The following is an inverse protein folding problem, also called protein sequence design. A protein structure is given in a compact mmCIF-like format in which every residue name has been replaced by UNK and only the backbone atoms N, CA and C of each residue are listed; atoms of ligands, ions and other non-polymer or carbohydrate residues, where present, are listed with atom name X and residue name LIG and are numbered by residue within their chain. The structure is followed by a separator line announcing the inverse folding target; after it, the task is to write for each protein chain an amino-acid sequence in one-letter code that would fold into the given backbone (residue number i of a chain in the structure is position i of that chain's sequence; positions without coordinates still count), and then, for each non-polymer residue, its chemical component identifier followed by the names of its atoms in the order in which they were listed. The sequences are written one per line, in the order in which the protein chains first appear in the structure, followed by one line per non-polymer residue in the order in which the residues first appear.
data_IF_969903776852
#
_entry.id   IF_969903776852
#
_cell.length_a   1.000
_cell.length_b   1.000
_cell.length_c   1.000
_cell.angle_alpha   90.00
_cell.angle_beta   90.00
_cell.angle_gamma   90.00
#
_symmetry.space_group_name_H-M   'P 1'
#
loop_
_entity.id
_entity.type
_entity.pdbx_description
1 polymer ?
#
# COMPACT_ATOMS: atom_id res chain seq x y z
N UNK A 1 10.48 -12.10 2.29
CA UNK A 1 11.20 -12.46 1.15
C UNK A 1 9.79 -13.58 0.78
N UNK A 2 9.20 -13.63 -0.09
CA UNK A 2 7.88 -14.36 -0.30
C UNK A 2 8.79 -15.92 -1.14
N UNK A 3 9.33 -16.93 -0.73
CA UNK A 3 9.57 -18.08 -1.21
C UNK A 3 8.80 -18.49 -1.97
N UNK A 4 9.01 -18.73 -3.86
CA UNK A 4 8.55 -19.32 -4.32
C UNK A 4 8.62 -20.58 -5.11
N UNK A 5 9.42 -21.30 -4.34
CA UNK A 5 9.72 -22.74 -4.56
C UNK A 5 9.36 -23.71 -3.63
N UNK A 6 8.24 -23.69 -3.35
CA UNK A 6 7.36 -25.44 -2.66
C UNK A 6 5.96 -25.64 -2.38
N UNK A 7 5.03 -25.39 -3.70
CA UNK A 7 3.91 -26.01 -3.39
C UNK A 7 3.13 -26.65 -4.93
N UNK A 8 3.33 -27.81 -5.31
CA UNK A 8 3.12 -29.12 -6.58
C UNK A 8 1.22 -28.49 -6.62
N UNK A 9 0.76 -27.91 -5.81
CA UNK A 9 -1.02 -27.53 -5.81
C UNK A 9 -1.00 -26.11 -5.98
N UNK A 10 -0.19 -25.43 -6.53
CA UNK A 10 -0.57 -23.83 -6.62
C UNK A 10 -1.87 -23.33 -6.89
N UNK A 11 -3.05 -22.84 -6.22
CA UNK A 11 -4.09 -22.14 -7.23
C UNK A 11 -3.29 -20.85 -7.91
N UNK A 12 -3.60 -20.54 -9.13
CA UNK A 12 -3.57 -19.35 -9.63
C UNK A 12 -3.77 -18.59 -8.71
N UNK A 13 -2.33 -17.63 -9.06
CA UNK A 13 -2.50 -16.60 -8.21
C UNK A 13 -3.26 -15.15 -8.92
N UNK A 14 -4.13 -15.06 -8.16
CA UNK A 14 -5.44 -13.84 -8.81
C UNK A 14 -4.79 -13.13 -9.21
N UNK A 15 -4.86 -12.18 -10.07
CA UNK A 15 -4.37 -11.40 -11.05
C UNK A 15 -5.35 -10.54 -11.92
N UNK A 16 -5.22 -8.90 -11.64
CA UNK A 16 -5.40 -8.08 -11.99
C UNK A 16 -4.87 -7.21 -12.75
N UNK A 17 -5.16 -6.70 -13.93
CA UNK A 17 -4.53 -5.81 -15.22
C UNK A 17 -5.61 -4.56 -15.02
N UNK A 18 -4.65 -3.34 -15.05
CA UNK A 18 -5.34 -2.23 -15.40
C UNK A 18 -4.39 -1.29 -16.65
N UNK A 19 -4.85 -0.93 -17.69
CA UNK A 19 -4.11 -0.64 -18.20
C UNK A 19 -4.92 0.52 -19.08
N UNK A 20 -4.52 1.91 -19.32
CA UNK A 20 -4.94 3.27 -19.96
C UNK A 20 -6.61 2.88 -19.75
N UNK A 21 -6.31 3.16 -18.07
CA UNK A 21 -7.55 3.18 -17.73
C UNK A 21 -7.95 4.08 -16.64
N UNK A 22 -9.21 5.26 -16.36
CA UNK A 22 -9.78 5.73 -15.86
C UNK A 22 -10.74 4.96 -14.39
N UNK A 23 -10.48 5.12 -13.29
CA UNK A 23 -11.11 4.61 -12.00
C UNK A 23 -11.41 5.51 -10.95
N UNK A 24 -12.54 6.01 -10.68
CA UNK A 24 -13.20 6.53 -9.66
C UNK A 24 -14.12 5.95 -9.08
N UNK A 25 -13.58 5.99 -7.52
CA UNK A 25 -14.49 6.13 -6.39
C UNK A 25 -14.51 6.99 -4.81
N UNK A 26 -15.16 8.35 -5.71
CA UNK A 26 -15.27 9.27 -5.56
C UNK A 26 -16.62 9.38 -4.02
N UNK A 27 -16.88 8.81 -4.10
CA UNK A 27 -17.80 8.67 -2.37
C UNK A 27 -17.57 8.73 -1.63
N UNK A 28 -17.49 9.75 0.11
CA UNK A 28 -16.74 9.71 0.94
C UNK A 28 -16.36 8.21 1.60
N UNK A 29 -16.93 7.25 1.40
CA UNK A 29 -17.34 6.39 1.81
C UNK A 29 -16.57 4.99 0.88
N UNK A 30 -16.62 5.18 0.03
CA UNK A 30 -15.98 4.43 -1.24
C UNK A 30 -14.63 3.76 -1.00
N UNK A 31 -14.87 2.48 -0.99
CA UNK A 31 -13.02 2.03 -1.25
C UNK A 31 -12.81 1.38 -2.35
N UNK A 32 -11.87 1.83 -3.08
CA UNK A 32 -11.50 2.00 -4.57
C UNK A 32 -11.11 0.24 -4.72
N UNK A 33 -10.87 -0.42 -3.64
CA UNK A 33 -10.41 -1.68 -3.96
C UNK A 33 -10.61 -2.37 -2.70
N UNK A 34 -11.43 -3.62 -2.41
CA UNK A 34 -11.80 -4.28 -1.12
C UNK A 34 -10.88 -5.34 -1.33
N UNK A 35 -10.17 -6.15 -0.16
CA UNK A 35 -9.29 -7.07 -0.81
C UNK A 35 -9.05 -8.00 0.79
N UNK A 36 -10.14 -9.30 0.38
CA UNK A 36 -10.06 -10.28 1.41
C UNK A 36 -9.33 -11.97 1.65
N UNK A 37 -9.32 -12.05 2.44
CA UNK A 37 -8.21 -13.76 2.10
C UNK A 37 -8.04 -14.38 0.72
N UNK A 38 -6.97 -13.21 0.55
CA UNK A 38 -6.33 -13.26 -0.74
C UNK A 38 -5.51 -12.69 -1.21
N UNK A 39 -4.08 -13.93 -1.46
CA UNK A 39 -2.80 -13.27 -1.85
C UNK A 39 -2.57 -13.39 -3.56
N UNK A 40 -2.53 -12.18 -3.93
CA UNK A 40 -2.63 -11.75 -5.45
C UNK A 40 -1.78 -10.19 -5.79
N UNK A 41 -1.59 -10.05 -7.20
CA UNK A 41 -1.53 -9.12 -7.78
C UNK A 41 -1.84 -8.24 -8.52
N UNK A 42 -1.99 -7.13 -8.81
CA UNK A 42 -2.54 -5.83 -9.26
C UNK A 42 -1.19 -5.24 -9.74
N UNK A 43 -1.55 -5.31 -11.76
CA UNK A 43 -0.46 -4.58 -12.72
C UNK A 43 -1.23 -3.60 -12.87
N UNK A 44 -0.65 -2.10 -13.11
CA UNK A 44 -1.21 -0.85 -13.68
C UNK A 44 -0.25 -0.51 -14.57
N UNK A 45 -0.89 0.36 -15.32
CA UNK A 45 0.12 0.96 -16.49
C UNK A 45 -0.66 1.78 -17.44
N UNK A 46 -0.10 3.63 -16.90
CA UNK A 46 -0.60 4.58 -17.87
C UNK A 46 -2.12 4.63 -17.29
N UNK A 47 -2.76 4.78 -16.00
CA UNK A 47 -4.11 4.51 -15.81
C UNK A 47 -3.92 5.46 -14.01
N UNK A 48 -5.13 5.48 -14.61
CA UNK A 48 -5.30 6.64 -12.95
C UNK A 48 -6.12 6.42 -11.79
N UNK A 49 -5.98 6.19 -10.92
CA UNK A 49 -7.34 5.47 -9.75
C UNK A 49 -7.44 6.95 -9.08
N UNK A 50 -8.96 7.36 -8.91
CA UNK A 50 -8.67 7.94 -7.71
C UNK A 50 -10.17 7.30 -6.82
N UNK A 51 -9.85 7.85 -5.46
CA UNK A 51 -10.60 7.57 -4.42
C UNK A 51 -10.37 8.41 -3.58
N UNK A 52 -11.38 8.99 -2.64
CA UNK A 52 -11.73 10.46 -1.65
C UNK A 52 -11.62 9.86 -0.57
N UNK A 53 -11.30 8.59 -0.18
CA UNK A 53 -10.88 8.33 1.05
C UNK A 53 -9.79 7.03 0.84
N UNK A 54 -10.49 5.72 1.28
CA UNK A 54 -9.68 4.75 0.94
C UNK A 54 -9.28 4.00 -0.26
N UNK A 55 -8.01 4.22 -0.73
CA UNK A 55 -7.91 3.65 -2.13
C UNK A 55 -8.10 2.15 -2.40
N UNK A 56 -7.25 1.49 -1.06
CA UNK A 56 -7.25 0.14 -1.30
C UNK A 56 -6.98 -0.24 0.20
N UNK A 57 -8.60 -1.83 0.71
CA UNK A 57 -8.39 -2.03 2.08
C UNK A 57 -8.32 -3.54 1.68
N UNK A 58 -7.03 -4.07 2.21
CA UNK A 58 -6.74 -5.13 2.62
C UNK A 58 -6.75 -6.02 3.94
N UNK A 59 -7.83 -6.78 3.95
CA UNK A 59 -8.74 -7.21 5.70
C UNK A 59 -8.44 -8.65 5.50
N UNK A 60 -7.18 -9.03 6.26
CA UNK A 60 -6.96 -10.67 6.92
C UNK A 60 -8.65 -11.44 6.63
N UNK A 61 -8.62 -12.91 6.71
CA UNK A 61 -9.72 -13.56 7.27
C UNK A 61 -9.97 -13.81 9.19
N UNK A 62 -11.42 -13.86 9.20
CA UNK A 62 -11.50 -13.52 10.59
C UNK A 62 -12.20 -12.46 10.98
N UNK A 63 -11.82 -10.77 10.60
CA UNK A 63 -11.85 -9.62 10.49
C UNK A 63 -13.62 -9.67 10.07
N UNK A 64 -14.02 -8.14 10.77
CA UNK A 64 -15.37 -7.92 10.14
C UNK A 64 -15.20 -7.36 8.42
N UNK A 65 -15.68 -7.97 7.60
CA UNK A 65 -15.99 -7.30 6.27
C UNK A 65 -17.02 -5.87 6.32
N UNK A 66 -16.94 -5.37 5.42
CA UNK A 66 -17.90 -4.35 4.93
C UNK A 66 -18.63 -5.07 3.45
N UNK A 67 -20.41 -5.58 3.82
CA UNK A 67 -20.72 -6.12 3.04
C UNK A 67 -22.01 -5.29 1.97
N UNK A 68 -21.12 -4.15 2.46
CA UNK A 68 -22.53 -2.87 1.25
C UNK A 68 -23.06 -2.76 1.39
N UNK A 69 -24.30 -3.25 2.57
CA UNK A 69 -25.57 -2.99 2.38
C UNK A 69 -26.18 -2.71 4.12
N UNK A 70 -25.46 -2.90 5.11
CA UNK A 70 -25.96 -2.50 6.41
C UNK A 70 -24.52 -2.02 7.64
N UNK A 71 -23.57 -2.09 7.35
CA UNK A 71 -22.19 -2.25 7.86
C UNK A 71 -21.47 -3.61 8.26
N UNK A 72 -20.61 -3.59 9.05
CA UNK A 72 -19.83 -4.48 9.42
C UNK A 72 -20.66 -5.99 10.04
N UNK A 73 -21.18 -6.87 9.23
CA UNK A 73 -22.07 -7.85 9.76
C UNK A 73 -21.42 -9.01 9.42
N UNK A 74 -21.00 -9.24 8.52
CA UNK A 74 -20.23 -10.49 8.36
C UNK A 74 -18.39 -10.97 8.66
N UNK A 75 -18.21 -11.83 9.13
CA UNK A 75 -16.91 -11.86 9.42
C UNK A 75 -16.66 -13.23 8.31
N UNK A 76 -15.73 -12.91 7.46
CA UNK A 76 -15.26 -13.80 6.70
C UNK A 76 -14.49 -14.84 7.86
N UNK A 77 -14.82 -15.89 8.23
CA UNK A 77 -13.94 -17.08 8.80
C UNK A 77 -13.06 -17.69 8.01
N UNK A 78 -12.01 -17.38 8.54
CA UNK A 78 -10.67 -18.40 7.89
C UNK A 78 -9.46 -17.85 8.63
N UNK A 79 -8.05 -19.01 8.04
CA UNK A 79 -7.06 -18.17 8.73
C UNK A 79 -6.07 -17.62 7.55
N UNK A 80 -6.59 -18.03 6.32
CA UNK A 80 -5.78 -16.60 5.53
C UNK A 80 -5.62 -15.23 5.84
N UNK A 81 -3.81 -15.37 5.37
CA UNK A 81 -3.68 -13.73 5.36
C UNK A 81 -4.25 -13.11 3.94
N UNK A 82 -4.29 -11.67 4.10
CA UNK A 82 -4.51 -11.04 2.58
C UNK A 82 -2.95 -10.37 2.18
N UNK A 83 -2.12 -11.06 1.11
CA UNK A 83 -1.39 -10.98 0.65
C UNK A 83 -0.98 -10.27 -0.47
N UNK A 84 -0.61 -8.83 -1.17
CA UNK A 84 -1.29 -8.39 -2.49
C UNK A 84 0.17 -7.46 -2.67
N UNK A 85 0.54 -7.74 -4.10
CA UNK A 85 1.40 -6.59 -4.26
C UNK A 85 0.78 -5.79 -5.52
N UNK A 86 1.03 -4.42 -5.31
CA UNK A 86 0.69 -3.66 -6.86
C UNK A 86 2.09 -3.06 -7.53
N UNK A 87 2.05 -3.48 -8.71
CA UNK A 87 3.04 -2.97 -9.73
C UNK A 87 2.52 -1.91 -10.25
N UNK A 88 3.05 -0.34 -9.96
CA UNK A 88 2.17 0.27 -10.93
C UNK A 88 3.02 1.12 -11.21
N UNK A 89 2.86 1.55 -12.97
CA UNK A 89 4.21 2.05 -13.57
C UNK A 89 3.38 2.87 -14.57
N UNK A 90 3.88 4.23 -14.89
CA UNK A 90 3.12 5.84 -15.62
C UNK A 90 2.04 5.78 -15.07
N UNK A 91 1.45 5.51 -13.54
CA UNK A 91 0.08 5.62 -13.18
C UNK A 91 0.15 6.59 -12.21
N UNK A 92 -1.13 7.08 -11.78
CA UNK A 92 -1.64 8.33 -10.73
C UNK A 92 -2.39 7.31 -9.92
N UNK A 93 -2.42 7.61 -8.64
CA UNK A 93 -2.87 6.51 -7.52
C UNK A 93 -3.28 8.04 -6.29
N UNK A 94 -4.57 8.10 -5.91
CA UNK A 94 -4.72 8.60 -5.33
C UNK A 94 -5.80 8.14 -4.05
N UNK A 95 -5.58 8.07 -2.34
CA UNK A 95 -6.25 7.59 -1.74
C UNK A 95 -5.59 7.02 -0.49
N UNK A 96 -6.01 6.64 0.54
CA UNK A 96 -4.79 6.00 1.56
C UNK A 96 -5.24 4.63 1.25
N UNK A 97 -4.33 3.83 1.70
CA UNK A 97 -4.00 2.02 1.54
C UNK A 97 -4.26 2.18 3.30
N UNK A 98 -5.23 1.36 3.54
CA UNK A 98 -5.81 0.62 4.96
C UNK A 98 -5.82 -0.83 4.96
N UNK A 99 -4.69 -1.56 5.96
CA UNK A 99 -4.67 -2.79 5.93
C UNK A 99 -4.84 -2.98 7.47
N UNK A 100 -5.82 -4.50 7.29
CA UNK A 100 -6.39 -4.61 9.09
C UNK A 100 -5.74 -6.31 9.11
N UNK A 101 -5.65 -6.32 10.42
CA UNK A 101 -5.69 -7.86 10.79
C UNK A 101 -3.77 -8.26 10.19
N UNK A 102 -3.86 -9.78 10.11
CA UNK A 102 -3.12 -10.44 9.41
C UNK A 102 -3.01 -10.02 8.15
N UNK A 103 -3.20 -8.87 7.54
CA UNK A 103 -2.85 -8.28 5.88
C UNK A 103 -1.49 -8.06 5.34
N UNK A 104 -0.93 -7.62 4.55
CA UNK A 104 0.30 -7.45 3.59
C UNK A 104 -0.48 -6.78 2.45
N UNK A 105 -0.03 -5.07 2.53
CA UNK A 105 0.50 -4.99 0.77
C UNK A 105 1.58 -4.54 0.68
N UNK A 106 2.40 -4.90 -0.48
CA UNK A 106 3.87 -4.62 -1.29
C UNK A 106 3.24 -3.46 -2.53
N UNK A 107 3.26 -2.28 -1.98
CA UNK A 107 3.06 -1.12 -3.12
C UNK A 107 4.54 -1.07 -3.83
N UNK A 108 4.37 -0.84 -5.10
CA UNK A 108 5.59 -0.52 -5.88
C UNK A 108 5.45 0.63 -7.09
N UNK A 109 6.04 1.66 -6.67
CA UNK A 109 5.68 2.88 -7.60
C UNK A 109 6.90 2.93 -8.74
N UNK A 110 6.63 2.40 -9.76
CA UNK A 110 8.00 2.59 -11.12
C UNK A 110 7.87 3.52 -12.18
N UNK A 111 8.12 4.27 -12.49
CA UNK A 111 8.36 4.78 -14.10
C UNK A 111 7.49 5.62 -13.73
N UNK A 112 8.00 7.00 -13.75
CA UNK A 112 7.28 8.22 -13.55
C UNK A 112 5.23 8.01 -12.84
N UNK A 113 5.84 7.19 -11.71
CA UNK A 113 4.19 6.91 -11.28
C UNK A 113 4.12 7.81 -10.10
N UNK A 114 2.77 8.39 -9.69
CA UNK A 114 2.30 8.93 -8.29
C UNK A 114 1.38 8.47 -7.55
N UNK A 115 1.53 8.42 -6.22
CA UNK A 115 0.88 8.45 -5.39
C UNK A 115 0.47 9.75 -4.41
N UNK A 116 -0.63 9.63 -4.04
CA UNK A 116 -1.21 10.81 -2.94
C UNK A 116 -1.98 10.08 -2.05
N UNK A 117 -1.36 10.29 -0.97
CA UNK A 117 -1.96 9.02 0.31
C UNK A 117 -0.99 8.93 1.12
N UNK A 118 -1.90 8.14 2.21
CA UNK A 118 -0.92 7.50 3.39
C UNK A 118 -1.30 6.11 3.56
N UNK A 119 -0.43 5.21 3.96
CA UNK A 119 -0.77 4.24 4.60
C UNK A 119 -1.30 3.96 5.90
N UNK A 120 -1.85 3.13 6.57
CA UNK A 120 -2.69 3.14 7.66
C UNK A 120 -2.55 1.41 8.11
N UNK A 121 -1.72 0.24 8.79
CA UNK A 121 -2.04 -0.42 9.41
C UNK A 121 -2.83 -0.42 10.68
N UNK A 122 -3.70 -1.07 10.52
CA UNK A 122 -4.23 -1.07 11.77
C UNK A 122 -4.34 -1.65 12.85
N UNK A 123 -3.18 -2.69 12.68
CA UNK A 123 -3.11 -3.78 13.53
C UNK A 123 -1.55 -4.35 14.25
N UNK A 124 -0.68 -4.46 15.47
CA UNK A 124 0.60 -5.16 14.71
C UNK A 124 1.22 -5.91 14.05
N UNK A 125 0.06 -6.95 13.09
CA UNK A 125 0.34 -7.83 12.32
C UNK A 125 0.06 -7.53 10.82
N UNK A 126 -0.57 -6.33 10.54
CA UNK A 126 -1.02 -5.73 9.65
C UNK A 126 0.69 -5.02 9.18
N UNK A 127 0.53 -4.63 7.93
CA UNK A 127 1.95 -4.54 6.74
C UNK A 127 2.03 -3.59 5.38
N UNK A 128 2.37 -2.84 5.43
CA UNK A 128 2.53 -2.15 4.93
C UNK A 128 4.46 -1.95 4.05
N UNK A 129 4.79 -2.33 2.60
CA UNK A 129 5.48 -1.88 2.29
C UNK A 129 5.61 -0.97 1.06
N UNK A 130 6.46 0.01 0.63
CA UNK A 130 6.45 0.24 -0.24
C UNK A 130 7.89 0.78 -0.77
N UNK A 131 8.03 0.71 -2.30
CA UNK A 131 9.29 0.78 -3.00
C UNK A 131 8.76 1.85 -4.49
N UNK A 132 9.71 2.83 -4.13
CA UNK A 132 9.81 3.87 -5.65
C UNK A 132 11.18 3.63 -6.25
N UNK A 133 10.92 3.85 -7.67
CA UNK A 133 11.61 4.10 -8.48
C UNK A 133 11.99 5.88 -8.77
N UNK A 134 13.37 5.67 -8.64
CA UNK A 134 13.79 7.50 -8.76
C UNK A 134 12.68 8.63 -9.09
N UNK A 135 12.03 8.13 -10.37
CA UNK A 135 11.56 9.15 -10.88
C UNK A 135 10.22 9.01 -10.13
N UNK A 136 9.51 8.24 -9.32
CA UNK A 136 7.97 8.47 -9.21
C UNK A 136 8.29 8.91 -8.03
N UNK A 137 6.85 9.68 -7.77
CA UNK A 137 6.28 10.54 -6.71
C UNK A 137 5.65 9.75 -5.30
N UNK A 138 5.71 10.36 -4.05
CA UNK A 138 4.66 9.77 -3.37
C UNK A 138 4.29 11.54 -2.12
N UNK A 139 3.20 11.65 -2.31
CA UNK A 139 2.54 12.34 -1.89
C UNK A 139 1.68 12.08 -0.48
N UNK A 140 2.73 12.53 1.02
CA UNK A 140 1.42 12.33 1.85
C UNK A 140 0.48 13.19 2.32
N UNK A 141 -0.48 13.10 2.89
CA UNK A 141 -2.09 13.13 2.91
C UNK A 141 -1.71 13.13 4.85
N UNK A 142 -1.30 12.59 5.43
CA UNK A 142 -1.02 11.93 7.36
C UNK A 142 0.32 11.78 7.28
N UNK A 143 0.51 11.49 8.81
CA UNK A 143 1.52 10.31 9.22
C UNK A 143 1.31 9.13 9.12
N UNK A 144 2.44 8.69 8.46
CA UNK A 144 2.41 7.32 7.91
C UNK A 144 3.36 6.23 8.86
N UNK A 145 3.28 4.68 8.49
CA UNK A 145 4.11 4.21 8.60
C UNK A 145 4.12 3.31 8.33
N UNK A 146 5.06 2.53 7.47
CA UNK A 146 5.37 1.42 6.38
C UNK A 146 6.52 0.49 6.93
N UNK A 147 6.32 -0.77 6.86
CA UNK A 147 7.37 -1.65 7.69
C UNK A 147 8.57 -1.72 7.06
N UNK A 148 8.10 -1.56 5.16
CA UNK A 148 9.56 -1.20 4.70
C UNK A 148 9.70 -0.49 3.68
N UNK A 149 10.47 0.70 3.84
CA UNK A 149 10.88 1.86 2.40
C UNK A 149 12.00 1.50 1.44
N UNK A 150 11.60 1.16 0.31
CA UNK A 150 12.84 0.84 -0.49
C UNK A 150 12.84 2.35 -1.21
N UNK A 151 13.88 3.10 -1.37
CA UNK A 151 14.03 3.80 -2.44
C UNK A 151 15.37 4.47 -3.54
N UNK A 152 15.31 4.29 -4.55
CA UNK A 152 16.34 4.16 -6.00
C UNK A 152 16.45 5.65 -5.83
N UNK A 153 15.98 6.69 -5.37
CA UNK A 153 16.26 8.10 -4.78
C UNK A 153 17.01 8.41 -3.37
N UNK A 154 18.33 8.10 -3.04
CA UNK A 154 18.87 8.23 -1.75
C UNK A 154 19.04 9.06 -0.81
N UNK A 155 18.50 10.26 -1.85
CA UNK A 155 17.70 12.17 -0.88
C UNK A 155 16.44 12.04 -0.58
N UNK A 156 15.23 11.10 -0.95
CA UNK A 156 14.27 11.00 -0.52
C UNK A 156 13.02 12.40 -1.30
N UNK A 157 14.59 12.96 -2.51
CA UNK A 157 13.36 14.05 -3.15
C UNK A 157 12.18 13.98 -3.46
N UNK A 158 11.97 13.02 -3.92
CA UNK A 158 11.15 12.13 -4.64
C UNK A 158 9.60 12.38 -3.76
N UNK A 159 9.92 11.86 -2.34
CA UNK A 159 8.65 11.64 -1.20
C UNK A 159 8.73 13.43 -0.66
N UNK A 160 7.25 14.12 -0.72
CA UNK A 160 6.67 15.05 -0.36
C UNK A 160 5.94 14.91 0.89
N UNK A 161 6.21 15.52 1.68
CA UNK A 161 5.46 14.94 3.03
C UNK A 161 4.57 16.03 3.13
N UNK A 162 4.42 16.98 2.92
CA UNK A 162 3.25 18.22 3.29
C UNK A 162 3.32 18.44 4.82
N UNK A 163 4.33 18.12 5.45
CA UNK A 163 4.17 18.65 6.53
C UNK A 163 4.19 17.42 7.46
N UNK A 164 3.97 16.06 7.06
CA UNK A 164 3.71 15.04 7.71
C UNK A 164 5.32 14.02 7.97
N UNK A 165 4.77 13.01 8.80
CA UNK A 165 6.01 12.39 9.23
C UNK A 165 5.81 10.69 8.64
N UNK A 166 6.94 10.36 8.20
CA UNK A 166 7.08 9.09 7.59
C UNK A 166 8.07 8.28 8.26
N UNK A 167 7.23 6.95 8.97
CA UNK A 167 8.25 6.11 9.78
C UNK A 167 8.21 4.91 9.02
N UNK A 168 9.37 4.58 9.54
CA UNK A 168 9.87 2.92 8.65
C UNK A 168 10.78 2.06 9.48
N UNK A 169 11.07 0.72 9.20
CA UNK A 169 11.83 0.20 9.85
C UNK A 169 13.21 0.43 9.11
N UNK A 170 14.34 0.80 9.72
CA UNK A 170 15.22 0.81 9.11
C UNK A 170 16.15 -0.36 8.79
N UNK A 171 15.98 -1.36 10.05
CA UNK A 171 16.82 -3.12 9.69
C UNK A 171 16.25 -3.80 8.33
N UNK A 172 15.00 -3.37 7.43
CA UNK A 172 14.31 -3.97 6.62
C UNK A 172 14.33 -3.08 5.17
N UNK A 173 15.04 -1.80 5.31
CA UNK A 173 14.67 -0.74 4.21
C UNK A 173 16.06 -0.36 3.55
N UNK A 174 16.25 -0.04 2.74
CA UNK A 174 17.16 0.34 1.76
C UNK A 174 17.71 1.79 2.27
N UNK A 175 17.16 2.59 2.87
CA UNK A 175 17.25 3.86 3.81
C UNK A 175 17.97 3.68 5.50
N UNK A 176 18.64 3.77 5.73
CA UNK A 176 19.68 4.00 6.59
C UNK A 176 19.88 4.59 7.82
N UNK A 177 19.05 5.81 6.96
CA UNK A 177 19.05 7.41 7.95
C UNK A 177 18.39 7.35 9.61
N UNK A 178 18.77 7.47 10.52
CA UNK A 178 17.88 7.82 11.62
C UNK A 178 16.80 8.72 11.48
N UNK A 179 16.79 9.63 10.78
CA UNK A 179 16.10 10.92 10.80
C UNK A 179 16.44 11.82 9.51
N UNK A 180 15.54 11.95 8.28
CA UNK A 180 16.20 12.93 7.10
C UNK A 180 15.18 13.84 6.92
N UNK A 181 15.14 14.69 6.87
CA UNK A 181 14.05 15.83 6.20
C UNK A 181 13.42 15.28 5.49
N UNK A 182 12.42 15.80 4.65
CA UNK A 182 11.83 15.70 3.61
C UNK A 182 11.08 16.56 2.99
N UNK A 183 10.87 17.00 1.71
CA UNK A 183 10.22 18.42 1.02
C UNK A 183 9.13 18.28 1.57
N UNK A 184 8.54 19.21 1.50
CA UNK A 184 6.77 19.48 2.51
C UNK A 184 7.14 20.00 4.01
N UNK A 185 8.53 19.58 4.68
CA UNK A 185 8.71 19.67 5.92
C UNK A 185 8.65 19.23 6.99
N UNK A 186 8.03 17.74 6.64
CA UNK A 186 8.10 16.68 7.72
C UNK A 186 9.62 15.99 7.60
N UNK A 187 9.21 14.72 8.18
CA UNK A 187 10.58 14.36 8.41
C UNK A 187 10.44 12.03 7.99
N UNK A 188 11.41 11.75 7.49
CA UNK A 188 11.47 10.60 7.64
C UNK A 188 12.07 9.58 9.10
N UNK A 189 12.07 8.64 9.34
CA UNK A 189 11.98 8.46 10.34
C UNK A 189 12.57 7.24 10.40
N UNK A 190 13.58 6.60 10.71
CA UNK A 190 13.95 5.16 10.61
C UNK A 190 14.25 4.42 11.97
N UNK A 191 13.30 3.83 12.68
CA UNK A 191 12.94 3.30 13.97
C UNK A 191 13.58 1.82 13.44
N UNK A 192 14.35 1.83 15.09
CA UNK A 192 15.22 0.04 15.22
C UNK A 192 13.56 -0.66 15.25
N UNK A 193 13.55 -2.00 15.19
CA UNK A 193 12.87 -3.24 15.85
C UNK A 193 12.44 -2.97 17.11
#
# INVERSE_FOLDING_TARGET
MFDNTSRPNARPTPWLRVNDTVIKAIQPEAVGMWLSNTGGRVDMARSTIIANGTLVRAVAAGMPAWDGSSGFEKRHFGDESTAMIFSVAQSSLRGDIVVSGRGGIDLQLKEMSEWVGSAVAEHSDSHVHVDLSRNSIWRLTNHTHVQKLMDDDPTLGNIDSQGFNLTYCKNVSNIAVPVSPLAGGGFAVGLPV
#
